data_IF_022813977831
#
_entry.id   IF_022813977831
#
_cell.length_a   1.000
_cell.length_b   1.000
_cell.length_c   1.000
_cell.angle_alpha   90.00
_cell.angle_beta   90.00
_cell.angle_gamma   90.00
#
_symmetry.space_group_name_H-M   'P 1'
#
loop_
_entity.id
_entity.type
_entity.pdbx_description
1 polymer ?
#
# COMPACT_ATOMS: atom_id res chain seq x y z
N UNK A 1 -16.59 -2.84 -22.25
CA UNK A 1 -16.99 -1.50 -21.56
C UNK A 1 -15.89 -0.87 -20.62
N UNK A 2 -15.00 -1.63 -20.03
CA UNK A 2 -13.91 -1.28 -19.47
C UNK A 2 -12.94 -1.28 -20.22
N UNK A 3 -12.16 -1.70 -21.17
CA UNK A 3 -11.17 -1.22 -22.10
C UNK A 3 -11.62 -0.29 -22.89
N UNK A 4 -13.07 -0.10 -23.11
CA UNK A 4 -13.47 1.52 -23.83
C UNK A 4 -13.06 2.93 -22.44
N UNK A 5 -13.31 2.33 -21.49
CA UNK A 5 -12.97 3.34 -20.58
C UNK A 5 -11.25 3.75 -20.45
N UNK A 6 -10.33 2.71 -20.69
CA UNK A 6 -9.04 2.79 -20.72
C UNK A 6 -8.56 3.70 -21.89
N UNK A 7 -9.26 3.52 -22.83
CA UNK A 7 -8.97 3.71 -24.40
C UNK A 7 -9.28 5.44 -24.25
N UNK A 8 -10.31 5.84 -23.81
CA UNK A 8 -10.95 7.15 -23.49
C UNK A 8 -9.52 7.81 -22.59
N UNK A 9 -9.41 6.90 -21.38
CA UNK A 9 -8.29 8.06 -20.91
C UNK A 9 -6.98 7.99 -21.10
N UNK A 10 -6.45 7.28 -22.01
CA UNK A 10 -5.56 7.58 -22.68
C UNK A 10 -5.26 8.47 -23.94
N UNK A 11 -6.62 8.54 -24.96
CA UNK A 11 -6.70 9.64 -25.95
C UNK A 11 -6.33 11.29 -25.18
N UNK A 12 -6.97 10.88 -24.00
CA UNK A 12 -7.11 12.70 -23.68
C UNK A 12 -5.71 12.58 -23.14
N UNK A 13 -5.03 12.02 -22.11
CA UNK A 13 -3.44 11.92 -21.76
C UNK A 13 -2.68 12.40 -23.05
N UNK A 14 -2.38 11.92 -24.28
CA UNK A 14 -1.98 11.46 -25.63
C UNK A 14 -1.82 13.43 -26.12
N UNK A 15 -4.06 13.47 -26.03
CA UNK A 15 -4.01 15.05 -26.98
C UNK A 15 -3.43 16.00 -25.83
N UNK A 16 -3.16 15.67 -24.98
CA UNK A 16 -2.97 16.77 -23.53
C UNK A 16 -1.16 17.03 -23.85
N UNK A 17 -0.81 16.04 -23.58
CA UNK A 17 0.67 15.64 -24.35
C UNK A 17 0.94 16.57 -25.65
N UNK A 18 0.36 16.16 -26.39
CA UNK A 18 0.52 16.87 -28.25
C UNK A 18 0.20 18.70 -28.08
N UNK A 19 -0.89 19.22 -27.19
CA UNK A 19 -1.04 20.57 -27.06
C UNK A 19 -0.03 21.16 -25.99
N UNK A 20 0.52 20.68 -25.37
CA UNK A 20 1.80 21.36 -24.49
C UNK A 20 3.10 20.89 -25.27
N UNK A 21 3.14 20.40 -26.74
CA UNK A 21 4.39 20.15 -27.49
C UNK A 21 5.75 19.41 -27.19
N UNK A 22 4.99 18.20 -26.24
CA UNK A 22 5.09 17.18 -25.61
C UNK A 22 5.01 15.91 -26.72
N UNK A 23 5.65 16.20 -27.82
CA UNK A 23 5.08 15.09 -29.24
C UNK A 23 5.76 13.54 -28.77
N UNK A 24 7.28 13.33 -28.04
CA UNK A 24 8.11 12.78 -27.89
C UNK A 24 7.15 11.83 -26.70
N UNK A 25 6.88 12.12 -25.58
CA UNK A 25 6.11 11.82 -24.38
C UNK A 25 4.63 11.27 -24.94
N UNK A 26 4.18 11.65 -26.12
CA UNK A 26 2.94 11.01 -26.26
C UNK A 26 3.18 10.18 -27.66
N UNK A 27 4.17 10.22 -28.51
CA UNK A 27 4.63 8.74 -29.14
C UNK A 27 4.45 8.05 -28.73
N UNK A 28 5.40 7.94 -27.35
CA UNK A 28 6.07 6.81 -26.58
C UNK A 28 4.70 6.47 -25.55
N UNK A 29 3.83 7.37 -25.10
CA UNK A 29 2.67 6.78 -24.54
C UNK A 29 1.44 6.29 -25.06
N UNK A 30 1.42 6.95 -26.52
CA UNK A 30 0.36 6.01 -27.92
C UNK A 30 1.01 4.53 -28.54
N UNK A 31 2.05 4.68 -28.47
CA UNK A 31 2.74 3.31 -28.54
C UNK A 31 2.83 1.95 -27.49
N UNK A 32 2.44 2.38 -26.49
CA UNK A 32 2.79 1.65 -25.41
C UNK A 32 1.30 1.35 -25.43
N UNK A 33 0.24 1.91 -25.08
CA UNK A 33 -0.85 2.07 -24.86
C UNK A 33 -1.74 1.00 -25.95
N UNK A 34 -1.45 1.66 -27.03
CA UNK A 34 -2.14 0.80 -28.15
C UNK A 34 -1.54 -0.65 -27.99
N UNK A 35 -0.24 -1.13 -27.88
CA UNK A 35 0.17 -2.27 -27.86
C UNK A 35 -0.44 -3.16 -26.56
N UNK A 36 -0.72 -2.40 -25.54
CA UNK A 36 -1.26 -3.21 -23.82
C UNK A 36 -2.19 -3.07 -24.32
N UNK A 37 -3.46 -2.69 -25.18
CA UNK A 37 -4.27 -2.69 -25.31
C UNK A 37 -5.20 -3.84 -26.48
N UNK A 38 -4.15 -3.79 -27.42
CA UNK A 38 -3.81 -5.47 -28.29
C UNK A 38 -3.88 -6.84 -27.47
N UNK A 39 -2.87 -6.82 -26.68
CA UNK A 39 -2.47 -7.64 -25.65
C UNK A 39 -4.14 -7.94 -24.84
N UNK A 40 -4.85 -6.62 -24.45
CA UNK A 40 -5.50 -7.03 -23.17
C UNK A 40 -6.57 -7.82 -23.82
N UNK A 41 -6.86 -7.08 -24.94
CA UNK A 41 -8.10 -8.07 -26.60
C UNK A 41 -8.10 -8.88 -26.75
N UNK A 42 -6.66 -9.33 -27.08
CA UNK A 42 -6.30 -10.93 -28.00
C UNK A 42 -6.29 -12.09 -26.41
N UNK A 43 -5.61 -11.97 -25.48
CA UNK A 43 -4.98 -12.34 -24.65
C UNK A 43 -5.68 -12.30 -23.21
N UNK A 44 -6.63 -11.35 -22.66
CA UNK A 44 -6.87 -10.50 -21.96
C UNK A 44 -6.09 -10.65 -20.65
N UNK A 45 -4.48 -10.03 -20.68
CA UNK A 45 -3.88 -9.67 -20.11
C UNK A 45 -2.61 -9.10 -20.95
N UNK A 46 -2.21 -7.55 -20.20
CA UNK A 46 -0.97 -7.19 -20.62
C UNK A 46 0.13 -7.23 -19.32
N UNK A 47 1.53 -6.83 -19.96
CA UNK A 47 2.61 -6.64 -19.06
C UNK A 47 2.30 -5.26 -18.14
N UNK A 48 2.02 -5.49 -16.83
CA UNK A 48 1.60 -4.08 -16.20
C UNK A 48 0.65 -3.82 -15.82
N UNK A 49 -0.56 -4.77 -16.52
CA UNK A 49 -1.73 -4.42 -16.08
C UNK A 49 -2.58 -3.58 -15.14
N UNK A 50 -1.76 -3.54 -13.77
CA UNK A 50 -2.38 -2.97 -13.04
C UNK A 50 -1.94 -1.96 -13.37
N UNK A 51 -1.42 -0.64 -14.17
CA UNK A 51 -1.18 0.96 -14.31
C UNK A 51 -2.68 1.19 -14.87
N UNK A 52 -3.45 -0.04 -15.31
CA UNK A 52 -5.18 0.37 -15.71
C UNK A 52 -5.96 -0.07 -14.71
N UNK A 53 -5.52 -0.47 -13.87
CA UNK A 53 -6.57 -1.34 -12.48
C UNK A 53 -7.76 -0.20 -12.06
N UNK A 54 -7.17 1.26 -12.13
CA UNK A 54 -8.44 2.39 -11.63
C UNK A 54 -9.69 2.18 -13.10
N UNK A 55 -8.72 2.47 -13.84
CA UNK A 55 -9.84 1.86 -15.40
C UNK A 55 -10.84 0.88 -15.27
N UNK A 56 -10.04 -0.08 -15.20
CA UNK A 56 -10.92 -1.36 -15.10
C UNK A 56 -11.37 -1.76 -13.86
N UNK A 57 -11.64 -1.03 -12.72
CA UNK A 57 -12.33 -0.93 -11.92
C UNK A 57 -13.42 -0.02 -11.15
N UNK A 58 -13.45 1.08 -12.23
CA UNK A 58 -14.35 1.87 -12.44
C UNK A 58 -14.16 3.40 -10.96
N UNK A 59 -12.73 3.09 -10.95
CA UNK A 59 -12.36 3.69 -9.53
C UNK A 59 -12.20 5.32 -10.01
N UNK A 60 -12.48 6.35 -9.00
CA UNK A 60 -12.56 7.84 -8.97
C UNK A 60 -10.99 7.54 -8.77
N UNK A 61 -10.22 8.97 -9.43
CA UNK A 61 -8.77 9.65 -9.63
C UNK A 61 -8.62 9.83 -8.11
N UNK A 62 -7.48 8.92 -7.46
CA UNK A 62 -6.66 8.82 -6.32
C UNK A 62 -7.74 8.72 -5.10
N UNK A 63 -8.38 7.65 -6.15
CA UNK A 63 -8.71 6.83 -4.97
C UNK A 63 -7.83 5.67 -4.30
N UNK A 64 -8.09 5.25 -3.08
CA UNK A 64 -7.44 3.87 -2.60
C UNK A 64 -7.65 2.68 -3.40
N UNK A 65 -6.74 1.95 -3.98
CA UNK A 65 -6.38 0.77 -4.84
C UNK A 65 -7.35 -0.05 -3.69
N UNK A 66 -8.15 -1.29 -4.11
CA UNK A 66 -8.18 -2.32 -3.27
C UNK A 66 -7.03 -3.34 -2.97
N UNK A 67 -6.73 -3.60 -1.83
CA UNK A 67 -5.86 -4.62 -0.89
C UNK A 67 -6.31 -5.79 -0.77
N UNK A 68 -5.20 -6.74 -0.11
CA UNK A 68 -5.84 -7.76 0.28
C UNK A 68 -6.26 -8.09 2.20
N UNK A 69 -6.03 -6.69 2.26
CA UNK A 69 -6.81 -6.52 3.72
C UNK A 69 -8.43 -6.32 3.50
N UNK A 70 -9.07 -5.57 2.25
CA UNK A 70 -10.43 -5.70 2.33
C UNK A 70 -10.94 -6.65 1.75
N UNK A 71 -10.10 -8.32 1.32
CA UNK A 71 -11.02 -9.52 1.47
C UNK A 71 -10.87 -10.04 3.11
N UNK A 72 -10.35 -9.33 4.03
CA UNK A 72 -9.91 -10.15 5.11
C UNK A 72 -11.84 -9.61 6.23
N UNK A 73 -12.06 -10.44 7.56
CA UNK A 73 -13.17 -10.40 8.05
C UNK A 73 -13.16 -8.68 9.01
N UNK A 74 -14.01 -8.36 9.00
CA UNK A 74 -14.08 -6.76 9.44
C UNK A 74 -13.31 -7.35 10.97
N UNK A 75 -13.78 -8.32 11.88
CA UNK A 75 -13.38 -8.56 13.13
C UNK A 75 -11.63 -9.88 12.94
N UNK A 76 -10.89 -9.25 12.15
CA UNK A 76 -9.42 -9.67 11.92
C UNK A 76 -8.97 -8.40 12.98
N UNK A 77 -7.84 -9.84 13.42
CA UNK A 77 -6.57 -9.66 14.10
C UNK A 77 -5.46 -9.39 12.73
N UNK A 78 -4.58 -8.12 12.98
CA UNK A 78 -3.53 -8.73 12.38
C UNK A 78 -2.10 -7.74 13.30
N UNK A 79 -0.94 -8.85 13.17
CA UNK A 79 0.07 -8.86 13.90
C UNK A 79 1.31 -8.41 13.01
N UNK A 80 1.94 -7.66 13.38
CA UNK A 80 2.84 -6.47 12.84
C UNK A 80 4.03 -7.10 13.17
N UNK A 81 4.42 -8.12 13.36
CA UNK A 81 5.97 -8.43 13.46
C UNK A 81 7.29 -7.54 12.99
N UNK A 82 8.02 -7.23 13.82
CA UNK A 82 9.61 -6.26 14.12
C UNK A 82 8.70 -4.81 13.81
N UNK A 83 7.58 -4.60 14.49
CA UNK A 83 6.99 -3.40 13.97
C UNK A 83 7.79 -1.92 14.33
N UNK A 84 8.69 -2.27 14.83
CA UNK A 84 9.86 -0.90 14.99
C UNK A 84 10.15 -0.93 13.66
N UNK A 85 10.34 -1.86 13.00
CA UNK A 85 11.16 -1.74 11.38
C UNK A 85 9.65 -1.34 10.45
N UNK A 86 8.94 -2.23 10.17
CA UNK A 86 7.50 -2.33 9.65
C UNK A 86 6.97 -1.28 9.34
N UNK A 87 6.40 -0.39 10.69
CA UNK A 87 5.48 0.80 10.72
C UNK A 87 6.21 2.37 10.02
N UNK A 88 7.72 2.07 10.29
CA UNK A 88 8.14 3.29 9.52
C UNK A 88 8.49 2.92 7.84
N UNK A 89 8.55 1.76 7.54
CA UNK A 89 8.47 1.03 6.14
C UNK A 89 6.52 1.57 5.28
N UNK A 90 5.61 0.96 5.96
CA UNK A 90 4.77 1.24 5.78
C UNK A 90 3.80 2.68 6.09
N UNK A 91 5.05 3.83 6.46
CA UNK A 91 4.79 4.99 6.34
C UNK A 91 5.54 5.50 5.21
N UNK A 92 6.36 5.05 4.72
CA UNK A 92 7.52 5.61 3.18
C UNK A 92 6.94 5.36 2.13
N UNK A 93 6.43 3.82 2.02
CA UNK A 93 6.15 3.38 0.73
C UNK A 93 4.98 3.98 -0.06
N UNK A 94 3.95 4.64 0.39
CA UNK A 94 3.58 5.67 -0.79
C UNK A 94 4.11 7.00 -1.77
N UNK A 95 4.83 7.47 -0.76
CA UNK A 95 5.89 8.30 -1.21
C UNK A 95 6.84 8.16 -2.03
N UNK A 96 7.52 6.76 -1.69
CA UNK A 96 8.53 6.46 -2.69
C UNK A 96 8.01 5.95 -3.82
N UNK A 97 7.13 5.28 -4.03
CA UNK A 97 6.40 4.98 -5.12
C UNK A 97 5.59 6.10 -6.02
N UNK A 98 5.23 6.50 -5.09
CA UNK A 98 4.47 8.17 -6.02
C UNK A 98 5.37 8.89 -6.86
N UNK A 99 6.66 8.98 -5.95
CA UNK A 99 8.24 9.82 -6.57
C UNK A 99 8.56 8.93 -8.17
N UNK A 100 8.77 8.14 -7.88
CA UNK A 100 9.46 6.89 -9.02
C UNK A 100 8.36 7.18 -10.21
N UNK A 101 7.00 6.93 -9.50
CA UNK A 101 5.67 6.93 -10.65
C UNK A 101 5.79 8.23 -11.43
N UNK A 102 5.58 8.99 -10.77
CA UNK A 102 5.88 10.73 -11.12
C UNK A 102 7.24 11.26 -12.04
N UNK A 103 7.81 10.70 -12.60
CA UNK A 103 9.03 10.39 -13.05
C UNK A 103 8.70 9.89 -14.40
N UNK A 104 7.93 8.88 -14.55
CA UNK A 104 7.69 7.91 -15.46
C UNK A 104 6.41 8.09 -16.09
N UNK A 105 6.02 9.14 -15.85
CA UNK A 105 4.57 9.65 -16.02
C UNK A 105 4.57 11.07 -17.27
N UNK A 106 5.60 11.82 -16.36
CA UNK A 106 6.23 13.04 -16.88
C UNK A 106 6.74 12.66 -18.63
N UNK A 107 7.77 11.55 -18.37
CA UNK A 107 8.68 11.61 -19.65
C UNK A 107 7.41 10.94 -20.62
N UNK A 108 6.58 10.34 -20.22
CA UNK A 108 5.38 9.22 -21.07
C UNK A 108 5.63 7.71 -21.29
N UNK A 109 6.29 7.66 -19.90
CA UNK A 109 6.41 5.64 -19.90
C UNK A 109 5.21 4.93 -19.45
N UNK A 110 4.15 5.95 -18.36
CA UNK A 110 2.97 5.76 -18.16
C UNK A 110 2.05 6.34 -18.52
N UNK A 111 0.31 5.82 -18.15
CA UNK A 111 -0.41 6.80 -18.06
C UNK A 111 -0.66 7.65 -16.90
N UNK A 112 -0.86 8.80 -16.41
CA UNK A 112 -1.79 9.17 -15.32
C UNK A 112 -2.16 8.47 -14.04
N UNK A 113 -2.80 7.66 -14.66
CA UNK A 113 -3.62 6.30 -14.12
C UNK A 113 -2.88 5.29 -13.08
N UNK A 114 -1.30 5.43 -13.30
CA UNK A 114 -0.88 4.56 -12.85
C UNK A 114 -0.53 4.82 -11.46
N UNK A 115 -0.50 6.11 -11.29
CA UNK A 115 -0.46 6.87 -9.97
C UNK A 115 -1.53 6.28 -8.43
N UNK A 116 -2.48 5.75 -9.55
CA UNK A 116 -3.54 5.27 -8.98
C UNK A 116 -3.48 4.09 -8.07
N UNK A 117 -2.75 3.11 -9.01
CA UNK A 117 -1.92 1.74 -8.03
C UNK A 117 -0.94 2.09 -7.83
N UNK A 118 -1.15 1.97 -6.47
CA UNK A 118 -0.28 2.70 -5.48
C UNK A 118 -0.47 1.84 -3.99
N UNK A 119 0.70 1.86 -3.24
CA UNK A 119 0.60 1.36 -1.61
C UNK A 119 -0.15 2.23 -0.82
N UNK A 120 -1.04 1.49 0.01
CA UNK A 120 -1.56 2.55 1.01
C UNK A 120 -1.10 4.02 1.39
N UNK A 121 -1.63 5.09 1.60
CA UNK A 121 -1.07 5.65 2.71
C UNK A 121 -0.95 5.40 4.26
N UNK A 122 -0.01 5.34 5.24
CA UNK A 122 -0.39 5.22 6.25
C UNK A 122 -1.78 5.09 7.25
N UNK A 123 -2.20 6.19 6.85
CA UNK A 123 -3.69 6.60 7.53
C UNK A 123 -5.15 5.59 7.09
N UNK A 124 -4.70 5.31 5.71
CA UNK A 124 -5.71 4.31 5.23
C UNK A 124 -5.39 2.87 5.21
N UNK A 125 -3.95 2.76 5.48
CA UNK A 125 -3.98 1.13 6.27
C UNK A 125 -4.32 1.09 7.70
N UNK A 126 -4.24 2.33 8.44
CA UNK A 126 -5.07 2.35 9.42
C UNK A 126 -6.57 1.99 9.94
N UNK A 127 -6.54 2.59 9.30
CA UNK A 127 -8.31 2.50 8.66
C UNK A 127 -9.08 1.27 8.48
N UNK A 128 -8.29 0.52 7.36
CA UNK A 128 -8.69 -1.05 7.55
C UNK A 128 -8.68 -1.89 8.17
N UNK A 129 -7.88 -1.52 9.47
CA UNK A 129 -7.49 -2.41 10.54
C UNK A 129 -8.52 -2.40 11.46
N UNK A 130 -8.85 -3.55 12.26
CA UNK A 130 -10.09 -3.78 13.51
C UNK A 130 -8.54 -3.78 14.83
N UNK A 131 -8.10 -4.60 14.78
CA UNK A 131 -7.04 -4.81 16.20
C UNK A 131 -5.76 -5.04 14.86
N UNK A 132 -4.82 -4.79 15.91
CA UNK A 132 -3.51 -4.72 15.48
C UNK A 132 -2.73 -5.16 17.20
N UNK A 133 -1.80 -6.07 16.64
CA UNK A 133 -0.56 -6.44 17.57
C UNK A 133 0.58 -6.27 16.86
N UNK A 134 1.17 -5.13 17.78
CA UNK A 134 2.81 -4.65 17.26
C UNK A 134 3.65 -5.91 18.42
N UNK A 135 4.56 -6.52 17.31
CA UNK A 135 5.32 -7.43 18.00
C UNK A 135 6.52 -6.87 18.10
N UNK A 136 7.53 -6.61 18.85
CA UNK A 136 9.08 -5.88 18.60
C UNK A 136 10.04 -6.39 19.94
N UNK A 137 11.01 -6.72 19.68
CA UNK A 137 12.17 -6.75 20.82
C UNK A 137 12.78 -5.59 20.94
N UNK A 138 12.42 -4.60 19.74
CA UNK A 138 13.09 -3.33 19.99
C UNK A 138 12.07 -2.64 19.76
N UNK A 139 10.93 -1.94 20.58
CA UNK A 139 10.23 -1.44 20.44
C UNK A 139 10.27 0.57 19.59
N UNK A 140 9.94 1.12 18.94
CA UNK A 140 10.30 2.42 18.95
C UNK A 140 9.36 3.27 19.44
N UNK A 141 9.78 4.52 18.93
CA UNK A 141 9.18 5.80 19.59
C UNK A 141 7.28 5.76 19.22
N UNK A 142 7.17 5.04 17.75
CA UNK A 142 5.50 5.02 17.39
C UNK A 142 4.81 3.85 18.38
N UNK A 143 5.12 2.83 18.77
CA UNK A 143 5.02 1.80 19.85
C UNK A 143 4.94 2.36 21.09
N UNK A 144 5.93 3.03 21.20
CA UNK A 144 6.15 3.29 22.40
C UNK A 144 4.95 4.87 23.41
N UNK A 145 4.73 5.76 22.14
CA UNK A 145 3.43 6.50 21.98
C UNK A 145 2.41 6.13 22.65
N UNK A 146 1.74 4.94 21.39
CA UNK A 146 0.41 4.68 21.27
C UNK A 146 0.01 3.89 22.38
N UNK A 147 0.91 3.38 22.88
CA UNK A 147 0.82 2.70 24.38
C UNK A 147 0.45 3.18 25.28
N UNK A 148 1.38 4.38 25.66
CA UNK A 148 1.36 5.16 26.78
C UNK A 148 0.14 6.48 26.90
N UNK A 149 -0.43 6.19 25.22
CA UNK A 149 -1.51 7.61 25.05
C UNK A 149 -2.92 7.21 25.70
N UNK A 150 -3.00 5.69 25.67
CA UNK A 150 -4.84 5.01 25.29
C UNK A 150 -5.08 3.96 26.73
N UNK A 151 -3.57 4.17 27.61
CA UNK A 151 -4.29 3.32 29.07
C UNK A 151 -3.80 1.67 28.43
N UNK A 152 -2.88 1.36 26.88
CA UNK A 152 -2.81 0.06 26.57
C UNK A 152 -1.98 -0.70 27.23
N UNK A 153 -2.13 -2.04 27.19
CA UNK A 153 -1.30 -2.63 28.26
C UNK A 153 -0.26 -3.52 27.48
N UNK A 154 1.18 -2.78 27.89
CA UNK A 154 2.73 -3.78 27.23
C UNK A 154 2.57 -5.26 28.29
N UNK A 155 2.53 -6.28 27.31
CA UNK A 155 2.93 -7.36 28.07
C UNK A 155 4.27 -7.69 27.63
N UNK A 156 5.24 -7.60 28.83
CA UNK A 156 6.48 -8.22 28.78
C UNK A 156 6.03 -9.89 28.39
N UNK A 157 6.59 -10.17 26.99
CA UNK A 157 6.52 -11.66 26.66
C UNK A 157 7.85 -12.34 26.86
N UNK A 158 8.15 -13.30 28.12
CA UNK A 158 9.53 -13.54 28.51
C UNK A 158 9.42 -14.88 27.34
N UNK A 159 10.26 -14.89 26.23
CA UNK A 159 10.76 -15.96 25.72
C UNK A 159 11.11 -17.22 26.28
N UNK A 160 10.27 -18.42 25.79
CA UNK A 160 10.03 -19.36 26.66
C UNK A 160 11.66 -20.26 26.47
N UNK A 161 12.42 -20.00 27.56
CA UNK A 161 13.46 -20.04 27.62
C UNK A 161 13.47 -21.90 26.93
N UNK A 162 15.15 -22.31 26.21
CA UNK A 162 14.80 -24.00 25.96
C UNK A 162 15.49 -24.28 26.85
N UNK A 163 15.25 -25.52 27.82
CA UNK A 163 15.46 -25.97 29.32
C UNK A 163 17.60 -25.70 29.12
N UNK A 164 17.70 -24.93 30.09
CA UNK A 164 19.17 -24.23 30.28
C UNK A 164 19.48 -23.13 29.69
N UNK A 165 18.82 -22.16 28.97
CA UNK A 165 18.87 -20.49 28.47
C UNK A 165 18.39 -19.76 29.59
N UNK A 166 19.14 -18.82 29.83
CA UNK A 166 18.97 -17.92 31.24
C UNK A 166 18.13 -16.70 29.96
N UNK A 167 17.08 -16.11 30.31
CA UNK A 167 16.38 -15.36 28.97
C UNK A 167 17.47 -14.36 29.18
N UNK A 168 17.65 -13.38 27.67
CA UNK A 168 18.33 -12.74 27.46
C UNK A 168 17.80 -11.22 28.22
N UNK A 169 18.29 -10.40 29.16
CA UNK A 169 18.29 -8.87 29.82
C UNK A 169 17.69 -7.95 28.80
N UNK A 170 16.29 -7.71 29.01
CA UNK A 170 15.79 -6.92 27.92
C UNK A 170 14.86 -7.37 26.41
N UNK A 171 14.24 -8.40 26.99
CA UNK A 171 13.32 -8.78 25.95
C UNK A 171 11.78 -8.39 26.48
N UNK A 172 11.07 -7.46 25.60
CA UNK A 172 9.99 -6.76 26.16
C UNK A 172 9.22 -6.76 25.01
N UNK A 173 8.20 -7.67 25.47
CA UNK A 173 7.23 -7.52 25.06
C UNK A 173 6.59 -7.26 23.64
N UNK A 174 5.47 -8.09 23.77
CA UNK A 174 4.63 -7.38 22.46
C UNK A 174 3.55 -6.61 22.78
N UNK A 175 3.40 -5.88 22.42
CA UNK A 175 2.75 -4.60 21.95
C UNK A 175 1.18 -4.16 21.69
N UNK A 176 0.05 -4.29 22.67
CA UNK A 176 -1.07 -4.48 21.67
C UNK A 176 -1.51 -3.47 21.75
N UNK A 177 -1.64 -2.96 20.54
CA UNK A 177 -3.25 -1.82 20.21
C UNK A 177 -4.04 -2.02 18.84
N UNK A 178 -5.37 -1.36 19.73
CA UNK A 178 -6.39 -1.25 18.98
C UNK A 178 -6.88 0.03 19.06
N UNK A 179 -7.36 0.42 17.78
CA UNK A 179 -8.32 1.55 17.76
C UNK A 179 -9.51 1.01 18.35
N UNK A 180 -10.05 0.83 18.76
CA UNK A 180 -11.44 0.09 19.73
C UNK A 180 -10.96 -0.95 20.71
N UNK A 181 -11.00 -0.54 22.00
CA UNK A 181 -10.62 -1.62 22.77
C UNK A 181 -10.45 -2.18 23.16
N UNK A 182 -8.94 -2.94 23.63
CA UNK A 182 -8.56 -4.04 23.54
C UNK A 182 -8.86 -4.85 24.84
N UNK A 183 -9.73 -5.75 24.70
CA UNK A 183 -9.83 -6.94 26.04
C UNK A 183 -8.78 -7.85 25.75
N UNK A 184 -7.36 -7.81 26.60
CA UNK A 184 -6.78 -8.72 26.34
C UNK A 184 -7.57 -10.01 27.36
N UNK A 185 -8.18 -10.92 26.54
CA UNK A 185 -8.07 -12.72 27.42
C UNK A 185 -6.89 -13.11 27.75
N UNK A 186 -6.71 -12.83 28.39
CA UNK A 186 -5.61 -14.30 28.74
C UNK A 186 -6.02 -15.51 28.87
#
# INVERSE_FOLDING_TARGET
YEIASCLVGSEMCIRDSEKHGRLLEAQRLKLRTDYDLELIEELGFCKGIENYSRHLSGRLPGSAPSTLLDFFPKDSLTLIDESHVAVPQLGGMYEGDRSRKNILVEHGFRLPSALDNRPLKFHEFMERQNQIVYASATPGPFELVNCRADNRTYIPVRRAARSGEKAPEGFKGILFTSPKDIRVAL
#
